data_IF_344198196136
#
_entry.id   IF_344198196136
#
_cell.length_a   1.000
_cell.length_b   1.000
_cell.length_c   1.000
_cell.angle_alpha   90.00
_cell.angle_beta   90.00
_cell.angle_gamma   90.00
#
_symmetry.space_group_name_H-M   'P 1'
#
loop_
_entity.id
_entity.type
_entity.pdbx_description
1 polymer ?
#
# COMPACT_ATOMS: atom_id res chain seq x y z
N UNK A 1 4.52 18.53 21.14
CA UNK A 1 3.99 17.11 21.23
C UNK A 1 3.31 16.64 19.52
N UNK A 2 3.74 17.54 18.91
CA UNK A 2 3.12 16.78 17.55
C UNK A 2 4.44 16.36 16.86
N UNK A 3 5.97 17.19 16.81
CA UNK A 3 6.97 16.96 15.98
C UNK A 3 7.70 15.30 16.06
N UNK A 4 6.97 14.47 16.75
CA UNK A 4 7.36 13.06 16.08
C UNK A 4 6.56 12.79 14.97
N UNK A 5 5.26 13.45 14.87
CA UNK A 5 4.28 12.76 13.88
C UNK A 5 4.32 14.10 12.99
N UNK A 6 4.78 15.01 13.09
CA UNK A 6 5.20 15.99 11.69
C UNK A 6 6.35 15.00 11.06
N UNK A 7 7.84 14.55 11.97
CA UNK A 7 8.71 14.05 11.09
C UNK A 7 8.38 13.06 10.48
N UNK A 8 7.17 12.04 11.03
CA UNK A 8 7.26 10.75 10.06
C UNK A 8 6.19 11.33 8.83
N UNK A 9 5.77 12.18 8.83
CA UNK A 9 4.87 12.72 7.75
C UNK A 9 5.03 13.78 6.69
N UNK A 10 6.12 14.26 7.22
CA UNK A 10 6.31 15.21 6.53
C UNK A 10 7.16 15.22 5.33
N UNK A 11 7.70 13.76 4.97
CA UNK A 11 8.38 13.19 3.58
C UNK A 11 7.11 13.19 2.99
N UNK A 12 5.98 13.47 3.09
CA UNK A 12 4.93 12.58 2.34
C UNK A 12 4.30 14.35 1.85
N UNK A 13 4.74 15.61 2.91
CA UNK A 13 4.70 16.93 2.01
C UNK A 13 5.03 17.05 0.62
N UNK A 14 5.95 16.29 0.48
CA UNK A 14 6.80 16.55 -0.90
C UNK A 14 6.16 15.41 -1.66
N UNK A 15 5.52 14.51 -1.87
CA UNK A 15 5.12 13.53 -2.55
C UNK A 15 3.93 14.17 -3.31
N UNK A 16 3.73 13.53 -4.60
CA UNK A 16 2.64 14.18 -5.52
C UNK A 16 1.57 13.29 -4.67
N UNK A 17 0.54 13.90 -4.39
CA UNK A 17 -1.30 13.62 -4.03
C UNK A 17 -1.15 12.07 -4.78
N UNK A 18 -0.78 11.67 -6.29
CA UNK A 18 -1.15 10.54 -7.04
C UNK A 18 -0.14 9.59 -6.81
N UNK A 19 0.94 9.57 -6.30
CA UNK A 19 2.13 8.57 -6.16
C UNK A 19 1.93 7.85 -4.91
N UNK A 20 1.13 8.79 -3.41
CA UNK A 20 0.68 8.52 -2.05
C UNK A 20 -1.01 7.45 -2.60
N UNK A 21 -1.05 7.91 -3.42
CA UNK A 21 -2.99 6.90 -3.92
C UNK A 21 -2.25 5.81 -4.42
N UNK A 22 -1.37 5.18 -5.12
CA UNK A 22 -0.83 4.80 -5.82
C UNK A 22 -0.10 3.15 -4.88
N UNK A 23 0.63 3.72 -3.79
CA UNK A 23 1.20 3.50 -2.70
C UNK A 23 0.31 2.52 -1.93
N UNK A 24 -0.53 3.52 -1.51
CA UNK A 24 -1.97 2.91 -0.57
C UNK A 24 -2.64 1.68 -1.73
N UNK A 25 -2.69 2.07 -2.87
CA UNK A 25 -3.42 0.53 -3.50
C UNK A 25 -2.82 -0.25 -3.44
N UNK A 26 -1.66 -0.30 -3.65
CA UNK A 26 -0.40 -1.22 -3.65
C UNK A 26 -0.28 -1.61 -2.49
N UNK A 27 -0.44 -1.52 -1.23
CA UNK A 27 -0.35 -1.92 -0.18
C UNK A 27 -1.86 -2.80 0.09
N UNK A 28 -2.75 -1.98 -0.37
CA UNK A 28 -4.35 -3.08 0.05
C UNK A 28 -4.56 -4.26 -0.73
N UNK A 29 -3.86 -3.93 -2.01
CA UNK A 29 -3.73 -5.15 -2.82
C UNK A 29 -2.89 -6.40 -2.35
N UNK A 30 -1.45 -5.87 -2.07
CA UNK A 30 -0.96 -6.56 -1.58
C UNK A 30 -1.27 -7.32 -0.18
N UNK A 31 -2.05 -7.03 0.57
CA UNK A 31 -2.59 -7.53 1.75
C UNK A 31 -3.88 -8.63 1.35
N UNK A 32 -4.66 -8.18 0.39
CA UNK A 32 -5.67 -8.70 -0.50
C UNK A 32 -5.31 -9.93 -0.98
N UNK A 33 -3.72 -9.91 -1.53
CA UNK A 33 -3.26 -10.93 -1.65
C UNK A 33 -2.61 -12.12 -1.18
N UNK A 34 -2.79 -11.64 0.18
CA UNK A 34 -2.35 -12.59 1.64
C UNK A 34 -3.62 -13.08 1.81
N UNK A 35 -4.91 -12.58 1.81
CA UNK A 35 -6.10 -13.27 1.96
C UNK A 35 -6.20 -14.08 0.93
N UNK A 36 -6.51 -13.79 -0.55
CA UNK A 36 -6.48 -15.02 -1.54
C UNK A 36 -5.89 -16.00 -1.52
N UNK A 37 -4.52 -15.74 -0.74
CA UNK A 37 -3.43 -17.26 -0.82
C UNK A 37 -4.27 -18.15 0.12
N UNK A 38 -4.61 -17.48 1.06
CA UNK A 38 -4.81 -18.55 2.74
C UNK A 38 -6.32 -19.26 1.91
N UNK A 39 -7.13 -18.38 0.91
CA UNK A 39 -8.42 -19.00 0.22
C UNK A 39 -8.07 -19.99 -0.66
N UNK A 40 -6.93 -20.49 -0.74
CA UNK A 40 -6.31 -20.77 -2.15
C UNK A 40 -7.10 -20.37 -3.81
N UNK A 41 -7.25 -19.02 -3.79
CA UNK A 41 -7.92 -18.49 -5.04
C UNK A 41 -6.52 -18.23 -5.93
N UNK A 42 -6.56 -18.69 -7.02
CA UNK A 42 -5.98 -18.09 -8.28
C UNK A 42 -5.92 -16.11 -7.90
N UNK A 43 -7.07 -15.49 -7.84
CA UNK A 43 -6.65 -14.14 -7.37
C UNK A 43 -5.24 -13.63 -7.15
N UNK A 44 -4.64 -14.61 -6.16
CA UNK A 44 -3.59 -14.08 -5.38
C UNK A 44 -2.73 -13.58 -6.47
N UNK A 45 -2.25 -14.06 -7.92
CA UNK A 45 -1.26 -13.62 -8.17
C UNK A 45 -1.78 -12.24 -9.20
N UNK A 46 -2.65 -12.13 -9.80
CA UNK A 46 -2.92 -10.91 -10.47
C UNK A 46 -2.63 -9.94 -9.16
N UNK A 47 -3.05 -10.17 -7.62
CA UNK A 47 -3.59 -8.87 -6.55
C UNK A 47 -2.37 -8.68 -5.90
N UNK A 48 -0.76 -9.58 -6.08
CA UNK A 48 -0.03 -9.62 -5.81
C UNK A 48 1.16 -8.93 -6.83
N UNK A 49 0.98 -9.21 -7.75
CA UNK A 49 1.28 -8.27 -9.47
C UNK A 49 1.30 -6.74 -9.25
N UNK A 50 0.13 -6.57 -8.93
CA UNK A 50 -0.51 -5.08 -8.98
C UNK A 50 0.40 -4.47 -7.60
N UNK A 51 0.62 -4.92 -6.35
CA UNK A 51 1.53 -4.60 -5.59
C UNK A 51 2.87 -4.92 -5.29
N UNK A 52 3.49 -5.10 -6.52
CA UNK A 52 5.08 -5.38 -6.89
C UNK A 52 5.09 -3.96 -7.74
#
# INVERSE_FOLDING_TARGET
>A
MYQIFNSLFEQYSQYQTFDIIFEVTAVVFGLSSVWFSKNNNILVYPTGMIST
#
